data_IF_300154689768
#
_entry.id   IF_300154689768
#
_cell.length_a   1.000
_cell.length_b   1.000
_cell.length_c   1.000
_cell.angle_alpha   90.00
_cell.angle_beta   90.00
_cell.angle_gamma   90.00
#
_symmetry.space_group_name_H-M   'P 1'
#
loop_
_entity.id
_entity.type
_entity.pdbx_description
1 polymer ?
#
# COMPACT_ATOMS: atom_id res chain seq x y z
N UNK A 1 68.11 -29.30 35.69
CA UNK A 1 68.93 -28.89 34.49
C UNK A 1 68.21 -28.45 33.56
N UNK A 2 68.51 -26.99 33.12
CA UNK A 2 68.16 -26.25 31.88
C UNK A 2 66.76 -26.61 31.18
N UNK A 3 66.70 -25.11 31.46
CA UNK A 3 66.17 -23.63 30.77
C UNK A 3 65.22 -23.89 29.25
N UNK A 4 64.09 -23.55 29.94
CA UNK A 4 63.77 -21.68 29.51
C UNK A 4 63.42 -21.49 27.85
N UNK A 5 62.52 -21.10 27.53
CA UNK A 5 62.27 -19.99 27.00
C UNK A 5 60.37 -20.08 25.92
N UNK A 6 59.67 -19.57 26.61
CA UNK A 6 59.34 -17.88 26.45
C UNK A 6 58.91 -17.50 25.13
N UNK A 7 57.65 -17.63 24.73
CA UNK A 7 57.27 -17.22 23.24
C UNK A 7 55.88 -17.06 23.79
N UNK A 8 55.56 -15.44 24.03
CA UNK A 8 54.23 -15.14 24.01
C UNK A 8 53.51 -15.24 22.42
N UNK A 9 52.76 -15.33 21.91
CA UNK A 9 52.25 -14.75 20.58
C UNK A 9 51.39 -13.26 20.24
N UNK A 10 52.24 -12.72 19.51
CA UNK A 10 51.19 -11.23 19.24
C UNK A 10 49.81 -10.99 18.85
N UNK A 11 49.17 -10.36 20.13
CA UNK A 11 47.70 -9.49 19.55
C UNK A 11 48.09 -9.36 18.50
N UNK A 12 46.88 -10.05 17.49
CA UNK A 12 46.74 -9.45 16.07
C UNK A 12 45.29 -8.43 16.77
N UNK A 13 45.55 -7.29 16.20
CA UNK A 13 44.17 -6.11 16.34
C UNK A 13 43.73 -6.50 15.50
N UNK A 14 42.32 -6.97 15.94
CA UNK A 14 41.42 -6.76 14.69
C UNK A 14 40.75 -5.53 14.41
N UNK A 15 41.31 -4.80 13.18
CA UNK A 15 40.63 -3.52 13.04
C UNK A 15 38.77 -4.15 12.55
N UNK A 16 38.41 -3.69 13.53
CA UNK A 16 36.80 -3.48 13.65
C UNK A 16 36.36 -2.14 12.69
N UNK A 17 36.21 -2.69 11.54
CA UNK A 17 35.47 -1.50 10.31
C UNK A 17 33.94 -1.33 10.64
N UNK A 18 33.61 -0.56 11.65
CA UNK A 18 32.30 -0.38 11.85
C UNK A 18 32.08 0.58 10.64
N UNK A 19 31.71 0.43 9.31
CA UNK A 19 31.12 1.03 8.53
C UNK A 19 29.66 1.60 8.88
N UNK A 20 29.31 2.81 8.74
CA UNK A 20 28.17 3.14 9.10
C UNK A 20 26.96 2.61 8.17
N UNK A 21 25.87 1.59 8.93
CA UNK A 21 24.68 1.36 8.12
C UNK A 21 24.23 3.43 8.00
N UNK A 22 24.12 2.91 6.84
CA UNK A 22 23.39 4.33 6.08
C UNK A 22 21.78 3.24 6.37
N UNK A 23 21.60 3.98 7.23
CA UNK A 23 19.85 3.87 7.40
C UNK A 23 19.23 4.48 6.42
N UNK A 24 18.65 3.84 5.56
CA UNK A 24 17.97 4.67 4.13
C UNK A 24 16.90 5.78 5.25
N UNK A 25 16.57 6.80 5.44
CA UNK A 25 15.64 7.63 5.77
C UNK A 25 13.89 6.26 5.25
N UNK A 26 13.13 6.56 6.46
CA UNK A 26 12.01 5.89 5.68
C UNK A 26 11.26 7.51 4.91
N UNK A 27 11.11 6.89 3.93
CA UNK A 27 9.89 7.79 2.87
C UNK A 27 9.33 8.94 3.37
N UNK A 28 9.31 9.46 3.13
CA UNK A 28 8.35 9.92 1.66
C UNK A 28 7.88 11.27 2.52
N UNK A 29 8.04 12.45 1.81
CA UNK A 29 7.67 13.52 2.32
C UNK A 29 6.05 13.54 2.69
N UNK A 30 5.42 13.08 2.28
CA UNK A 30 3.89 12.61 2.45
C UNK A 30 3.59 12.42 4.15
N UNK A 31 4.55 11.55 4.52
CA UNK A 31 4.41 11.17 6.26
C UNK A 31 4.33 12.52 7.07
N UNK A 32 5.49 13.14 6.86
CA UNK A 32 5.44 14.28 7.55
C UNK A 32 4.22 15.49 7.53
N UNK A 33 3.58 15.14 6.08
CA UNK A 33 1.96 16.66 6.34
C UNK A 33 0.89 16.04 6.84
N UNK A 34 0.99 14.93 7.83
CA UNK A 34 -0.43 13.94 7.49
C UNK A 34 -0.49 13.51 9.04
N UNK A 35 0.15 14.70 9.85
CA UNK A 35 -0.34 15.09 11.81
C UNK A 35 -1.71 15.82 12.01
N UNK A 36 -2.35 16.15 10.59
CA UNK A 36 -3.67 16.80 10.86
C UNK A 36 -5.00 16.14 11.00
N UNK A 37 -5.76 16.14 11.78
CA UNK A 37 -7.24 15.64 11.93
C UNK A 37 -8.06 16.03 10.49
N UNK A 38 -8.20 14.63 9.74
CA UNK A 38 -8.64 14.15 8.48
C UNK A 38 -10.31 14.39 8.47
N UNK A 39 -11.14 15.65 8.16
CA UNK A 39 -12.80 15.51 8.21
C UNK A 39 -13.04 15.39 6.81
N UNK A 40 -13.75 14.32 7.02
CA UNK A 40 -14.70 13.84 6.06
C UNK A 40 -15.68 14.86 4.99
N UNK A 41 -15.80 15.04 3.62
CA UNK A 41 -16.66 15.57 3.15
C UNK A 41 -17.26 14.86 2.67
N UNK A 42 -18.78 14.59 1.99
CA UNK A 42 -19.32 13.50 1.43
C UNK A 42 -19.00 13.71 0.21
N UNK A 43 -18.90 12.54 -0.76
CA UNK A 43 -18.50 12.59 -2.26
C UNK A 43 -20.17 12.63 -2.78
N UNK A 44 -19.96 14.11 -3.39
CA UNK A 44 -21.27 14.11 -4.72
C UNK A 44 -20.69 13.38 -6.22
N UNK A 45 -20.86 12.35 -6.64
CA UNK A 45 -20.95 11.51 -7.85
C UNK A 45 -21.74 12.35 -8.88
N UNK A 46 -21.00 12.85 -9.54
CA UNK A 46 -21.54 13.81 -11.15
C UNK A 46 -21.22 12.28 -12.03
N UNK A 47 -22.68 12.35 -11.81
CA UNK A 47 -23.29 11.49 -13.31
C UNK A 47 -23.72 12.14 -14.48
N UNK A 48 -22.47 11.82 -15.41
CA UNK A 48 -22.45 12.03 -16.53
C UNK A 48 -23.23 10.62 -17.48
N UNK A 49 -23.62 10.53 -18.11
CA UNK A 49 -24.32 9.06 -19.03
C UNK A 49 -23.15 8.81 -20.38
N UNK A 50 -22.54 7.87 -19.78
CA UNK A 50 -21.54 7.69 -20.99
C UNK A 50 -22.98 6.18 -21.88
N UNK A 51 -22.53 6.38 -23.08
CA UNK A 51 -23.25 5.01 -23.69
C UNK A 51 -22.39 4.08 -23.80
N UNK A 52 -23.19 3.00 -23.69
CA UNK A 52 -22.42 1.40 -23.83
C UNK A 52 -21.75 1.04 -24.96
N UNK A 53 -20.53 0.80 -25.13
CA UNK A 53 -20.09 0.01 -25.51
C UNK A 53 -19.58 -1.12 -25.43
N UNK A 54 -19.80 -2.27 -26.53
CA UNK A 54 -19.27 -3.49 -25.74
C UNK A 54 -17.84 -4.15 -25.94
N UNK A 55 -17.38 -4.45 -24.79
CA UNK A 55 -15.59 -4.90 -24.50
C UNK A 55 -14.99 -5.86 -25.37
N UNK A 56 -14.35 -5.36 -26.66
CA UNK A 56 -13.67 -5.68 -27.37
C UNK A 56 -12.84 -5.34 -28.45
N UNK A 57 -12.15 -4.40 -27.78
CA UNK A 57 -11.45 -3.47 -27.94
C UNK A 57 -9.53 -3.45 -27.31
N UNK A 58 -9.04 -4.27 -28.38
CA UNK A 58 -7.33 -4.13 -27.91
C UNK A 58 -7.36 -2.72 -27.05
N UNK A 59 -6.25 -3.03 -25.98
CA UNK A 59 -5.99 -2.14 -24.92
C UNK A 59 -5.67 -0.45 -25.97
N UNK A 60 -6.17 0.28 -25.64
CA UNK A 60 -5.51 1.21 -26.38
C UNK A 60 -4.72 1.87 -24.91
N UNK A 61 -3.52 2.03 -25.55
CA UNK A 61 -2.28 2.51 -24.60
C UNK A 61 -2.69 3.99 -24.21
N UNK A 62 -2.50 4.36 -23.03
CA UNK A 62 -2.72 5.98 -22.35
C UNK A 62 -1.50 6.48 -22.50
N UNK A 63 -1.17 7.62 -23.14
CA UNK A 63 -0.13 8.46 -24.01
C UNK A 63 0.02 9.73 -22.53
N UNK A 64 1.90 9.45 -22.55
CA UNK A 64 2.52 10.66 -21.71
C UNK A 64 1.83 10.50 -20.38
N UNK A 65 2.30 8.94 -20.10
CA UNK A 65 2.17 8.13 -18.69
C UNK A 65 3.04 8.87 -17.57
N UNK A 66 3.36 9.46 -16.31
CA UNK A 66 4.02 10.35 -16.06
C UNK A 66 4.41 10.13 -14.61
N UNK A 67 3.20 9.13 -14.20
CA UNK A 67 2.90 8.52 -13.07
C UNK A 67 2.33 7.47 -12.42
N UNK A 68 2.34 6.44 -11.80
CA UNK A 68 1.70 4.87 -11.55
C UNK A 68 1.47 5.25 -10.06
N UNK A 69 0.12 5.03 -9.70
CA UNK A 69 -0.03 5.23 -8.18
C UNK A 69 -0.74 3.71 -8.09
N UNK A 70 -0.14 3.08 -7.38
CA UNK A 70 -1.22 1.35 -6.79
C UNK A 70 -1.54 1.60 -5.83
N UNK A 71 -2.76 1.13 -5.31
CA UNK A 71 -2.77 0.35 -3.96
C UNK A 71 -1.91 -1.29 -4.04
N UNK A 72 -2.19 -1.01 -2.55
CA UNK A 72 -0.98 -2.49 -2.15
C UNK A 72 -1.72 -4.08 -2.07
N UNK A 73 -3.12 -3.92 -1.25
CA UNK A 73 -3.34 -5.25 -1.26
C UNK A 73 -4.72 -5.74 -2.43
N UNK A 74 -4.02 -6.89 -2.64
CA UNK A 74 -5.22 -6.96 -4.05
C UNK A 74 -4.50 -6.82 -5.50
N UNK A 75 -3.48 -5.92 -5.27
CA UNK A 75 -2.77 -5.26 -6.29
C UNK A 75 -1.11 -5.76 -7.01
N UNK A 76 -0.67 -4.83 -5.64
CA UNK A 76 1.05 -5.25 -6.10
C UNK A 76 1.26 -6.49 -4.79
N UNK A 77 0.40 -7.06 -4.25
CA UNK A 77 0.42 -8.45 -3.27
C UNK A 77 -0.78 -8.91 -3.77
N UNK A 78 -0.35 -10.53 -3.65
CA UNK A 78 -1.80 -12.06 -3.92
C UNK A 78 -2.51 -11.54 -2.02
N UNK A 79 -3.25 -11.07 -1.49
CA UNK A 79 -3.63 -11.05 -0.13
C UNK A 79 -4.84 -10.01 -0.56
N UNK A 80 -5.97 -10.75 -0.03
CA UNK A 80 -7.23 -9.55 0.05
C UNK A 80 -7.21 -8.64 0.87
N UNK A 81 -6.63 -8.43 2.08
CA UNK A 81 -6.59 -7.06 2.97
C UNK A 81 -5.21 -7.37 3.62
N UNK A 82 -4.20 -6.40 4.13
CA UNK A 82 -3.61 -6.67 5.10
C UNK A 82 -3.95 -6.79 6.53
N UNK A 83 -5.27 -5.96 6.65
CA UNK A 83 -5.53 -6.29 7.64
C UNK A 83 -6.21 -7.27 8.31
N UNK A 84 -7.00 -8.11 7.12
CA UNK A 84 -7.65 -9.32 7.15
C UNK A 84 -6.36 -10.30 7.82
N UNK A 85 -4.98 -9.90 7.11
CA UNK A 85 -3.96 -10.90 7.61
C UNK A 85 -3.57 -11.15 8.93
N UNK A 86 -3.76 -9.81 9.81
CA UNK A 86 -3.61 -10.38 10.57
C UNK A 86 -4.42 -10.45 11.91
N UNK A 87 -5.87 -10.70 11.45
CA UNK A 87 -6.99 -10.77 11.94
C UNK A 87 -7.07 -12.64 11.88
N UNK A 88 -6.57 -13.41 10.35
CA UNK A 88 -6.17 -14.51 10.20
C UNK A 88 -5.32 -15.09 11.47
N UNK A 89 -4.21 -14.06 11.28
CA UNK A 89 -2.83 -14.49 12.16
C UNK A 89 -3.42 -14.84 13.96
N UNK A 90 -4.25 -13.48 14.52
CA UNK A 90 -4.70 -13.56 15.62
C UNK A 90 -5.89 -14.78 15.69
N UNK A 91 -6.51 -15.31 14.58
CA UNK A 91 -7.40 -16.16 14.74
C UNK A 91 -9.05 -15.49 15.55
N UNK A 92 -9.05 -14.07 14.58
CA UNK A 92 -9.88 -13.35 15.07
C UNK A 92 -11.01 -12.90 14.13
N UNK A 93 -12.07 -12.84 14.11
CA UNK A 93 -13.08 -12.42 13.15
C UNK A 93 -13.57 -10.39 13.16
N UNK A 94 -13.79 -9.45 12.03
CA UNK A 94 -14.17 -8.49 12.30
C UNK A 94 -14.98 -8.49 11.25
N UNK A 95 -15.85 -9.30 10.41
CA UNK A 95 -16.91 -9.05 9.97
C UNK A 95 -17.95 -8.00 10.49
N UNK A 96 -18.09 -8.24 11.16
CA UNK A 96 -19.37 -7.46 11.78
C UNK A 96 -18.90 -5.83 11.83
N UNK A 97 -18.01 -5.40 12.20
CA UNK A 97 -17.14 -4.16 12.24
C UNK A 97 -16.86 -3.93 10.78
N UNK A 98 -16.55 -4.36 10.09
CA UNK A 98 -16.05 -4.15 8.67
C UNK A 98 -17.64 -3.77 7.80
N UNK A 99 -18.95 -4.48 8.26
CA UNK A 99 -19.90 -4.28 7.67
C UNK A 99 -20.19 -3.03 8.16
N UNK A 100 -20.10 -3.01 9.36
CA UNK A 100 -20.63 -1.05 9.88
C UNK A 100 -19.88 -0.26 9.42
N UNK A 101 -18.29 -0.72 9.43
CA UNK A 101 -17.68 0.46 8.35
C UNK A 101 -17.83 0.74 6.96
N UNK A 102 -18.42 -0.34 6.25
CA UNK A 102 -18.63 -0.23 4.79
C UNK A 102 -20.54 0.62 4.68
N UNK A 103 -20.96 0.33 5.54
CA UNK A 103 -22.11 1.58 6.01
C UNK A 103 -22.09 2.90 6.60
N UNK A 104 -20.43 3.00 7.09
CA UNK A 104 -20.54 4.49 7.31
C UNK A 104 -21.14 4.81 8.75
N UNK A 105 -20.97 3.56 9.60
CA UNK A 105 -21.89 3.72 10.72
C UNK A 105 -20.64 4.08 12.05
N UNK A 106 -18.98 3.50 11.77
CA UNK A 106 -18.09 3.95 12.12
C UNK A 106 -17.01 4.32 11.50
N UNK A 107 -16.17 4.74 11.99
CA UNK A 107 -14.93 5.81 11.50
C UNK A 107 -14.24 5.05 10.96
N UNK A 108 -12.67 4.99 9.99
CA UNK A 108 -11.68 4.53 10.03
C UNK A 108 -11.15 3.93 10.87
N UNK A 109 -10.98 5.62 12.25
CA UNK A 109 -10.23 4.90 13.32
C UNK A 109 -10.68 4.55 14.32
N UNK A 110 -12.36 4.49 14.41
CA UNK A 110 -12.98 3.61 15.36
C UNK A 110 -12.72 2.51 14.49
N UNK A 111 -12.88 1.77 13.37
CA UNK A 111 -12.72 0.10 12.72
C UNK A 111 -11.17 0.21 13.17
N UNK A 112 -10.28 0.67 12.65
CA UNK A 112 -8.86 0.49 13.69
C UNK A 112 -8.82 0.06 14.91
N UNK A 113 -9.12 0.69 15.83
CA UNK A 113 -9.36 0.84 17.36
C UNK A 113 -9.68 -0.70 17.51
N UNK A 114 -11.17 -0.94 17.21
CA UNK A 114 -11.73 -2.00 17.27
C UNK A 114 -11.24 -3.50 16.74
N UNK A 115 -10.30 -3.44 15.79
CA UNK A 115 -9.60 -4.23 15.38
C UNK A 115 -8.34 -4.69 16.66
N UNK A 116 -7.43 -3.53 16.36
CA UNK A 116 -6.66 -3.71 18.10
C UNK A 116 -7.23 -4.46 19.02
N UNK A 117 -8.23 -4.07 19.41
CA UNK A 117 -8.94 -4.58 20.67
C UNK A 117 -8.89 -6.19 20.51
N UNK A 118 -9.38 -6.49 19.56
CA UNK A 118 -9.91 -7.72 19.01
C UNK A 118 -8.58 -8.15 19.33
N UNK A 119 -7.35 -7.99 18.56
CA UNK A 119 -5.66 -8.44 18.56
C UNK A 119 -5.66 -8.72 19.93
N UNK A 120 -5.37 -7.64 20.44
CA UNK A 120 -5.15 -7.64 22.30
C UNK A 120 -5.78 -8.47 23.17
N UNK A 121 -7.42 -9.27 22.61
CA UNK A 121 -7.89 -9.97 23.63
C UNK A 121 -7.29 -11.24 23.42
N UNK A 122 -6.85 -11.65 22.42
CA UNK A 122 -5.86 -13.39 22.09
C UNK A 122 -3.98 -12.67 22.63
N UNK A 123 -3.46 -11.90 22.72
CA UNK A 123 -2.43 -11.86 22.93
C UNK A 123 -2.40 -10.40 23.19
N UNK A 124 -1.45 -10.36 24.60
CA UNK A 124 -1.40 -9.05 25.11
C UNK A 124 0.14 -9.02 26.01
N UNK A 125 1.38 -8.50 25.60
CA UNK A 125 1.25 -7.38 24.99
C UNK A 125 1.87 -8.01 23.59
N UNK A 126 1.35 -7.09 22.42
CA UNK A 126 1.83 -7.67 20.81
C UNK A 126 2.94 -6.82 20.64
N UNK A 127 4.23 -7.36 20.44
CA UNK A 127 5.27 -6.81 19.47
C UNK A 127 5.30 -5.87 18.24
N UNK A 128 5.94 -5.32 17.84
CA UNK A 128 5.68 -5.08 16.22
C UNK A 128 6.28 -6.07 15.17
N UNK A 129 7.37 -6.90 16.03
CA UNK A 129 8.34 -8.32 15.54
C UNK A 129 6.49 -9.10 15.23
N UNK A 130 5.75 -9.31 16.05
CA UNK A 130 4.70 -10.40 15.66
C UNK A 130 3.53 -9.78 14.87
N UNK A 131 3.79 -8.76 14.63
CA UNK A 131 2.77 -8.24 13.40
C UNK A 131 3.58 -8.25 11.97
N UNK A 132 4.66 -8.15 11.94
CA UNK A 132 5.66 -8.43 10.89
C UNK A 132 5.75 -10.02 11.06
N UNK A 133 5.64 -11.02 11.56
CA UNK A 133 5.43 -11.93 11.44
C UNK A 133 4.34 -12.68 10.74
N UNK A 134 3.27 -11.83 10.92
CA UNK A 134 1.86 -12.05 10.53
C UNK A 134 1.48 -12.20 8.91
N UNK A 135 2.69 -11.24 8.77
CA UNK A 135 2.83 -10.98 6.54
C UNK A 135 3.82 -12.34 6.41
N UNK A 136 4.52 -13.37 7.11
CA UNK A 136 5.15 -14.24 6.65
C UNK A 136 4.53 -14.75 5.79
N UNK A 137 4.98 -15.26 4.43
CA UNK A 137 4.19 -15.81 3.32
C UNK A 137 3.24 -14.94 2.19
N UNK A 138 3.14 -13.74 2.88
CA UNK A 138 2.65 -12.86 1.66
C UNK A 138 3.56 -12.71 0.83
N UNK A 139 2.86 -13.29 -0.42
CA UNK A 139 3.70 -13.28 -1.93
C UNK A 139 3.34 -11.62 -2.73
N UNK A 140 4.41 -11.08 -3.09
CA UNK A 140 3.94 -10.00 -4.12
C UNK A 140 3.13 -10.37 -5.81
N UNK A 141 1.92 -9.99 -5.90
CA UNK A 141 1.25 -10.12 -6.88
C UNK A 141 2.14 -10.73 -8.22
N UNK A 142 1.94 -11.97 -8.86
CA UNK A 142 2.77 -11.87 -10.34
C UNK A 142 2.68 -11.13 -11.21
N UNK A 143 4.21 -10.77 -11.06
CA UNK A 143 4.63 -9.39 -12.49
C UNK A 143 4.49 -8.05 -12.09
N UNK A 144 4.11 -7.96 -10.37
CA UNK A 144 4.00 -6.59 -9.87
C UNK A 144 5.94 -6.09 -9.92
N UNK A 145 7.00 -6.77 -9.41
CA UNK A 145 8.59 -6.19 -9.80
C UNK A 145 8.36 -6.08 -11.02
N UNK A 146 8.78 -7.11 -12.14
CA UNK A 146 8.56 -6.77 -13.45
C UNK A 146 7.87 -5.33 -13.57
N UNK A 147 7.10 -5.35 -13.81
CA UNK A 147 5.89 -4.19 -14.11
C UNK A 147 6.73 -2.74 -13.38
N UNK A 148 6.75 -2.61 -12.21
CA UNK A 148 7.44 -1.53 -11.45
C UNK A 148 8.69 -1.43 -12.18
N UNK A 149 9.63 -2.75 -12.34
CA UNK A 149 10.91 -2.08 -13.09
C UNK A 149 10.72 -1.87 -14.74
N UNK A 150 10.09 -2.04 -15.39
CA UNK A 150 9.71 -1.69 -16.49
C UNK A 150 8.91 -0.23 -16.21
N UNK A 151 8.23 0.25 -15.52
CA UNK A 151 7.72 1.66 -15.08
C UNK A 151 9.09 2.56 -14.94
N UNK A 152 9.94 2.11 -14.24
CA UNK A 152 11.32 2.78 -13.67
C UNK A 152 12.44 3.25 -14.92
N UNK A 153 12.61 2.14 -15.06
CA UNK A 153 13.66 2.20 -16.67
C UNK A 153 12.72 3.16 -17.58
N UNK A 154 11.88 3.31 -17.39
CA UNK A 154 11.16 4.93 -18.49
C UNK A 154 11.03 6.21 -17.76
N UNK A 155 11.39 6.01 -16.75
CA UNK A 155 11.22 7.51 -15.57
C UNK A 155 10.04 7.67 -14.74
N UNK A 156 9.12 6.73 -15.40
CA UNK A 156 7.66 7.05 -14.51
C UNK A 156 7.70 6.84 -13.15
N UNK A 157 6.93 7.78 -12.47
CA UNK A 157 6.64 8.22 -10.92
C UNK A 157 6.00 6.47 -10.35
N UNK A 158 6.64 6.28 -9.64
CA UNK A 158 5.67 4.93 -8.88
C UNK A 158 5.43 5.57 -7.34
N UNK A 159 4.43 5.34 -7.32
CA UNK A 159 3.97 5.31 -5.86
C UNK A 159 2.77 4.13 -5.46
N UNK A 160 2.90 4.12 -3.55
CA UNK A 160 2.02 3.26 -3.38
C UNK A 160 0.90 4.11 -2.46
N UNK A 161 -0.34 4.09 -2.44
CA UNK A 161 -1.36 4.77 -1.69
C UNK A 161 -2.65 3.82 -1.42
N UNK A 162 -2.04 3.25 0.04
CA UNK A 162 -2.90 2.01 0.44
C UNK A 162 -3.75 2.59 1.50
N UNK A 163 -4.71 2.23 1.81
CA UNK A 163 -5.58 1.87 3.04
C UNK A 163 -5.21 0.62 4.45
N UNK A 164 -4.60 0.08 3.83
CA UNK A 164 -3.44 -0.77 4.61
C UNK A 164 -2.60 -0.67 5.64
N UNK A 165 -1.83 -1.81 5.92
CA UNK A 165 -0.84 -1.60 7.15
C UNK A 165 0.32 -0.92 6.53
N UNK A 166 0.84 -0.16 7.27
CA UNK A 166 2.34 0.46 6.85
C UNK A 166 3.74 -0.24 7.23
N UNK A 167 3.31 -0.71 8.08
CA UNK A 167 4.16 -2.04 8.29
C UNK A 167 4.70 -2.83 7.31
N UNK A 168 3.29 -3.29 6.54
CA UNK A 168 3.11 -3.96 5.48
C UNK A 168 3.72 -3.35 3.75
N UNK A 169 2.90 -2.42 4.12
CA UNK A 169 3.32 -1.22 2.34
C UNK A 169 4.25 -1.11 2.87
N UNK A 170 5.24 -0.22 3.75
CA UNK A 170 6.99 -0.11 3.68
C UNK A 170 7.53 -1.17 2.90
N UNK A 171 7.43 -2.34 3.71
CA UNK A 171 8.13 -3.47 3.13
C UNK A 171 8.24 -4.02 1.38
N UNK A 172 6.83 -3.89 1.32
CA UNK A 172 6.52 -4.06 -0.54
C UNK A 172 7.38 -2.49 -1.35
N UNK A 173 7.00 -1.54 -0.87
CA UNK A 173 7.57 -0.37 -1.37
C UNK A 173 8.93 -0.36 -1.04
N UNK A 174 9.89 -0.90 -0.28
CA UNK A 174 11.18 -1.10 0.13
C UNK A 174 11.81 -2.56 -1.21
N UNK A 175 10.77 -3.56 -1.18
CA UNK A 175 11.31 -4.62 -2.41
C UNK A 175 10.87 -3.69 -3.46
N UNK A 176 10.19 -2.91 -4.13
CA UNK A 176 10.23 -2.48 -5.45
C UNK A 176 10.30 -1.47 -5.24
N UNK A 177 11.39 -1.11 -4.40
CA UNK A 177 11.65 0.49 -4.84
C UNK A 177 11.06 1.21 -5.27
N UNK A 178 9.82 1.82 -4.85
CA UNK A 178 9.02 2.63 -5.26
C UNK A 178 9.87 4.18 -4.36
N UNK A 179 9.12 4.92 -5.46
CA UNK A 179 9.45 6.55 -4.98
C UNK A 179 8.82 7.09 -4.02
N UNK A 180 7.99 6.90 -3.70
CA UNK A 180 6.82 7.30 -2.65
C UNK A 180 5.84 6.11 -2.07
N UNK A 181 5.73 6.17 -1.04
CA UNK A 181 4.31 5.57 -0.55
C UNK A 181 3.50 6.12 1.05
N UNK A 182 2.18 5.84 0.38
CA UNK A 182 1.58 5.94 2.09
C UNK A 182 0.89 5.21 2.80
N UNK A 183 0.23 4.89 3.52
CA UNK A 183 -0.49 3.64 4.27
C UNK A 183 -1.05 3.78 5.98
N UNK A 184 -1.61 3.49 6.31
CA UNK A 184 -2.16 3.16 7.89
C UNK A 184 -1.63 2.78 8.45
N UNK A 185 -1.21 2.99 9.94
CA UNK A 185 -0.80 2.33 10.11
C UNK A 185 -1.33 1.96 12.18
N UNK A 186 -0.08 1.91 13.08
CA UNK A 186 -0.57 1.79 14.69
C UNK A 186 0.30 2.59 15.19
N UNK A 187 -0.40 2.98 16.38
CA UNK A 187 0.70 3.52 17.59
C UNK A 187 1.45 2.61 18.23
N UNK A 188 2.56 2.71 18.20
CA UNK A 188 3.53 2.14 19.53
C UNK A 188 4.07 2.80 20.95
N UNK A 189 4.18 1.73 21.92
CA UNK A 189 4.52 2.24 23.08
C UNK A 189 6.04 2.05 22.85
N UNK A 190 6.49 3.21 24.14
CA UNK A 190 8.03 3.21 24.38
C UNK A 190 8.75 1.74 24.31
N UNK A 191 8.17 0.46 24.58
CA UNK A 191 8.91 -1.06 24.59
C UNK A 191 8.63 -1.54 23.27
N UNK A 192 7.81 -1.01 22.45
CA UNK A 192 7.68 -1.67 20.97
C UNK A 192 6.85 -2.35 20.96
N UNK A 193 5.83 -2.32 21.89
CA UNK A 193 4.06 -2.60 22.06
C UNK A 193 3.27 -2.07 21.70
N UNK A 194 2.24 -2.82 20.50
CA UNK A 194 1.16 -2.12 19.90
C UNK A 194 0.40 -1.21 20.91
N UNK A 195 0.10 -0.21 20.51
CA UNK A 195 -0.93 1.38 21.22
C UNK A 195 -2.20 0.31 20.78
N UNK A 196 -3.34 0.90 21.76
CA UNK A 196 -4.51 0.85 21.63
C UNK A 196 -5.21 1.48 20.29
N UNK A 197 -4.65 2.47 19.96
CA UNK A 197 -4.68 3.64 18.15
C UNK A 197 -4.07 2.93 17.31
N UNK A 198 -5.26 2.98 16.19
CA UNK A 198 -4.61 3.32 14.87
C UNK A 198 -4.20 4.63 14.68
N UNK A 199 -2.99 4.72 13.44
CA UNK A 199 -3.00 5.91 13.07
C UNK A 199 -3.51 5.96 11.52
N UNK A 200 -4.81 6.98 11.22
CA UNK A 200 -5.26 7.10 10.15
C UNK A 200 -4.41 8.42 9.55
N UNK A 201 -4.23 7.69 8.28
CA UNK A 201 -3.47 8.75 7.13
C UNK A 201 -4.31 9.54 6.32
N UNK A 202 -4.85 8.14 6.18
CA UNK A 202 -5.89 8.58 4.90
C UNK A 202 -7.01 7.20 5.13
N UNK A 203 -8.35 7.87 4.20
CA UNK A 203 -9.30 7.23 4.38
C UNK A 203 -9.45 6.14 3.50
N UNK A 204 -10.29 5.02 3.18
CA UNK A 204 -10.48 4.06 1.79
C UNK A 204 -10.72 4.78 1.03
N UNK A 205 -11.77 5.66 1.16
CA UNK A 205 -12.63 6.19 -0.12
C UNK A 205 -12.08 7.60 -0.16
N UNK A 206 -10.68 7.81 0.44
CA UNK A 206 -10.85 9.33 0.27
C UNK A 206 -9.15 9.07 -0.44
N UNK A 207 -8.62 8.12 -1.06
CA UNK A 207 -7.33 8.11 -1.56
C UNK A 207 -7.34 9.12 -3.24
N UNK A 208 -8.02 9.62 -3.30
CA UNK A 208 -7.66 11.12 -4.56
C UNK A 208 -6.87 12.43 -3.71
N UNK A 209 -7.35 12.67 -2.53
CA UNK A 209 -6.72 13.66 -1.99
C UNK A 209 -4.91 13.19 -1.86
N UNK A 210 -5.14 12.24 -1.48
CA UNK A 210 -3.79 12.25 -1.50
C UNK A 210 -3.15 11.87 -2.79
N UNK A 211 -3.00 11.23 -3.89
CA UNK A 211 -2.66 11.52 -4.78
C UNK A 211 -2.75 12.71 -5.51
N UNK A 212 -3.76 13.60 -5.48
CA UNK A 212 -3.59 15.40 -5.59
C UNK A 212 -2.56 16.10 -5.00
N UNK A 213 -2.33 15.34 -3.77
CA UNK A 213 -1.10 15.88 -2.98
C UNK A 213 0.19 15.66 -3.41
N UNK A 214 0.46 14.34 -3.95
CA UNK A 214 1.96 13.63 -4.10
C UNK A 214 1.98 13.86 -5.54
N UNK A 215 0.59 14.38 -6.35
CA UNK A 215 1.50 14.52 -7.67
C UNK A 215 1.72 16.39 -7.45
N UNK A 216 1.16 17.02 -6.42
CA UNK A 216 1.45 18.76 -6.40
C UNK A 216 2.80 18.44 -5.79
N UNK A 217 3.64 17.98 -4.61
CA UNK A 217 4.51 17.62 -4.38
C UNK A 217 5.87 17.80 -5.28
N UNK A 218 5.44 16.48 -6.08
CA UNK A 218 6.22 15.98 -7.24
C UNK A 218 6.45 16.51 -8.86
N UNK A 219 5.54 17.74 -8.65
CA UNK A 219 5.21 19.08 -10.05
C UNK A 219 4.80 17.99 -11.33
N UNK A 220 3.60 16.66 -11.05
CA UNK A 220 3.32 15.70 -11.53
C UNK A 220 2.22 16.77 -12.18
N UNK A 221 1.71 16.11 -13.24
CA UNK A 221 0.39 16.30 -13.80
C UNK A 221 -0.80 15.33 -13.84
N UNK A 222 -2.12 15.83 -13.23
CA UNK A 222 -3.19 14.77 -13.61
C UNK A 222 -3.13 13.94 -14.49
N UNK A 223 -2.88 14.66 -15.94
CA UNK A 223 -3.05 13.99 -16.77
C UNK A 223 -1.93 12.70 -17.25
N UNK A 224 -0.95 12.89 -16.77
CA UNK A 224 -0.14 11.91 -16.96
C UNK A 224 -0.25 10.47 -15.69
N UNK A 225 -1.30 10.64 -14.70
CA UNK A 225 -1.32 9.58 -13.67
C UNK A 225 -2.10 8.72 -14.01
N UNK A 226 -2.11 7.73 -13.73
CA UNK A 226 -2.54 6.23 -13.69
C UNK A 226 -3.00 6.25 -12.41
N UNK A 227 -4.30 5.63 -11.96
CA UNK A 227 -4.41 4.93 -10.78
C UNK A 227 -4.36 2.89 -11.00
N UNK A 228 -4.33 2.09 -10.31
CA UNK A 228 -4.88 0.88 -10.43
C UNK A 228 -5.24 0.53 -8.71
N UNK A 229 -6.06 -0.56 -9.04
CA UNK A 229 -6.72 -1.00 -7.75
C UNK A 229 -8.05 -1.84 -8.00
N UNK A 230 -8.43 -2.63 -6.89
CA UNK A 230 -8.61 -3.80 -7.35
C UNK A 230 -10.26 -4.13 -6.62
N UNK A 231 -10.76 -2.53 -6.08
CA UNK A 231 -11.88 -2.62 -5.52
C UNK A 231 -12.83 -1.28 -5.51
N UNK A 232 -13.69 -0.82 -5.57
CA UNK A 232 -14.94 -0.30 -5.36
C UNK A 232 -14.24 0.97 -4.84
N UNK A 233 -13.98 0.56 -3.34
CA UNK A 233 -13.06 1.63 -2.54
C UNK A 233 -12.28 2.79 -3.49
N UNK A 234 -11.09 1.56 -4.76
CA UNK A 234 -10.25 2.54 -5.07
C UNK A 234 -10.59 3.17 -6.36
N UNK A 235 -12.02 3.43 -6.82
CA UNK A 235 -12.63 4.48 -7.27
C UNK A 235 -12.28 5.81 -7.19
N UNK A 236 -12.21 5.93 -5.90
CA UNK A 236 -11.39 7.02 -5.08
C UNK A 236 -10.23 7.66 -5.19
N UNK A 237 -9.18 6.68 -5.85
CA UNK A 237 -8.03 7.24 -6.69
C UNK A 237 -7.86 7.57 -8.31
N UNK A 238 -9.25 7.72 -8.83
CA UNK A 238 -9.89 8.25 -9.75
C UNK A 238 -9.35 10.23 -9.80
N UNK A 239 -8.85 10.39 -9.93
CA UNK A 239 -9.13 12.10 -9.80
C UNK A 239 -9.27 13.10 -11.33
N UNK A 240 -9.72 14.15 -10.93
CA UNK A 240 -9.79 14.65 -12.44
C UNK A 240 -8.58 15.00 -13.09
N UNK A 241 -8.79 14.77 -14.27
CA UNK A 241 -8.07 15.02 -15.36
C UNK A 241 -6.86 13.10 -15.23
N UNK A 242 -6.73 12.59 -14.52
CA UNK A 242 -6.29 11.37 -14.50
C UNK A 242 -6.43 10.22 -14.82
N UNK A 243 -6.22 9.20 -14.54
CA UNK A 243 -6.79 7.97 -15.26
C UNK A 243 -6.86 6.21 -14.45
N UNK A 244 -7.90 5.76 -13.98
CA UNK A 244 -7.87 4.65 -13.46
C UNK A 244 -8.25 3.17 -14.02
N UNK A 245 -6.74 2.39 -13.81
CA UNK A 245 -7.49 0.66 -14.18
C UNK A 245 -8.30 0.18 -13.26
N UNK A 246 -9.31 -0.51 -12.98
CA UNK A 246 -9.23 -1.50 -12.48
C UNK A 246 -8.86 -2.85 -12.31
N UNK A 247 -8.01 -3.71 -11.63
CA UNK A 247 -7.37 -5.06 -11.50
C UNK A 247 -7.93 -6.10 -10.69
N UNK A 248 -8.14 -7.52 -11.10
CA UNK A 248 -8.71 -8.42 -10.70
C UNK A 248 -9.76 -8.10 -9.60
N UNK A 249 -10.92 -7.38 -9.90
CA UNK A 249 -11.74 -7.52 -9.15
C UNK A 249 -12.56 -9.06 -9.01
N UNK A 250 -12.35 -9.06 -7.31
CA UNK A 250 -12.48 -10.03 -6.80
C UNK A 250 -14.08 -10.27 -6.31
N UNK A 251 -14.68 -8.97 -6.07
CA UNK A 251 -15.99 -8.91 -5.47
C UNK A 251 -16.79 -8.61 -7.14
N UNK A 252 -18.49 -8.92 -7.10
CA UNK A 252 -19.15 -7.94 -7.88
C UNK A 252 -19.64 -7.28 -7.70
N UNK A 253 -19.35 -6.33 -6.47
CA UNK A 253 -19.70 -4.98 -6.19
C UNK A 253 -18.61 -4.54 -6.82
N UNK A 254 -17.36 -4.55 -6.70
CA UNK A 254 -16.21 -4.19 -7.30
C UNK A 254 -16.05 -3.97 -8.81
N UNK A 255 -16.46 -5.03 -9.65
CA UNK A 255 -16.40 -5.20 -11.20
C UNK A 255 -17.18 -4.52 -11.56
N UNK A 256 -19.11 -4.47 -10.83
CA UNK A 256 -20.24 -3.85 -10.91
C UNK A 256 -19.55 -2.36 -11.06
N UNK A 257 -18.93 -1.95 -9.93
CA UNK A 257 -18.72 -0.05 -9.50
C UNK A 257 -17.75 0.25 -10.86
N UNK A 258 -16.92 -0.42 -11.07
CA UNK A 258 -16.00 -0.44 -12.26
C UNK A 258 -16.40 -0.35 -13.46
N UNK A 259 -17.38 -1.31 -14.60
CA UNK A 259 -18.56 -1.19 -15.30
C UNK A 259 -19.23 0.12 -15.46
N UNK A 260 -19.76 0.91 -14.04
CA UNK A 260 -20.12 1.84 -13.62
C UNK A 260 -19.60 3.37 -14.12
N UNK A 261 -18.41 2.92 -13.97
CA UNK A 261 -17.72 4.40 -13.90
C UNK A 261 -17.06 3.93 -15.00
N UNK A 262 -17.16 3.14 -16.15
CA UNK A 262 -16.50 2.86 -17.59
C UNK A 262 -15.20 2.80 -17.47
N UNK A 263 -14.55 2.26 -17.01
CA UNK A 263 -12.71 2.39 -16.44
C UNK A 263 -12.40 1.32 -17.17
N UNK A 264 -11.47 0.99 -17.69
CA UNK A 264 -10.67 -0.09 -17.99
C UNK A 264 -10.70 -1.51 -17.23
N UNK A 265 -10.56 -2.74 -17.02
CA UNK A 265 -10.19 -3.76 -16.37
C UNK A 265 -9.53 -4.87 -16.87
N UNK A 266 -8.97 -4.86 -16.07
CA UNK A 266 -8.10 -6.05 -16.16
C UNK A 266 -8.75 -7.29 -15.30
N UNK A 267 -8.60 -8.94 -15.72
CA UNK A 267 -9.51 -10.02 -15.03
C UNK A 267 -7.61 -10.77 -14.98
N UNK A 268 -7.50 -11.29 -13.85
CA UNK A 268 -6.55 -12.07 -14.12
C UNK A 268 -5.35 -11.64 -12.97
N UNK A 269 -4.47 -12.17 -12.50
CA UNK A 269 -3.86 -12.42 -11.56
C UNK A 269 -2.04 -12.43 -11.76
N UNK A 270 -1.82 -11.56 -12.92
CA UNK A 270 -0.80 -11.45 -13.54
C UNK A 270 -0.57 -9.62 -13.80
N UNK A 271 -0.26 -8.97 -12.88
CA UNK A 271 -0.36 -7.44 -12.70
C UNK A 271 0.34 -7.14 -14.22
N UNK A 272 1.08 -7.77 -14.99
CA UNK A 272 1.80 -7.74 -16.45
C UNK A 272 0.59 -7.41 -17.16
N UNK A 273 -0.36 -8.00 -17.34
CA UNK A 273 -1.30 -7.49 -17.99
C UNK A 273 -2.12 -6.10 -18.12
N UNK A 274 -1.80 -5.84 -17.38
CA UNK A 274 -1.92 -3.81 -17.08
C UNK A 274 -0.83 -3.24 -18.21
N UNK A 275 0.38 -3.53 -18.19
CA UNK A 275 1.35 -3.03 -18.91
C UNK A 275 1.06 -2.44 -20.61
N UNK A 276 0.20 -3.14 -21.22
CA UNK A 276 -0.33 -2.14 -22.72
C UNK A 276 -1.12 -1.52 -22.45
N UNK A 277 -2.07 -0.92 -22.04
CA UNK A 277 -2.36 0.27 -20.98
C UNK A 277 -1.99 1.45 -21.01
N UNK A 278 -0.40 1.19 -20.13
CA UNK A 278 0.20 1.86 -19.48
C UNK A 278 1.48 2.47 -20.64
N UNK A 279 1.51 1.59 -21.62
CA UNK A 279 2.63 1.53 -23.19
C UNK A 279 3.62 1.40 -22.54
N UNK A 280 4.39 -0.13 -21.63
CA UNK A 280 5.34 -0.50 -21.25
C UNK A 280 5.26 -1.78 -21.42
#
# INVERSE_FOLDING_TARGET
>A
MIHQNGGKPARTQGVSVRGPLSSAPPSSALQGVFHRKCVAKPFKAAHSAVSMSTPSATPQPLTDVTCVVFDCDGVLVDAVSSWRTLHDHFGTDNSANLQRFIRGEISDSEFMRLDIKKWKSIEDPIHREDLFRAYAGVQLMAGARELVERLQQRGIFVAIVSAGVDLFVASIAAMLKVDDWIANGFEFNEDDTLGDEGICRLHATGKGEIIQRLLEMNNLKPEGCVSIGDSEMDLSMLIDGGHFIGFNPTRESSLSSFESAGVPIVVGKNLLEVAPYLGV
#
